data_IF_722058256265
#
_entry.id   IF_722058256265
#
_cell.length_a   1.000
_cell.length_b   1.000
_cell.length_c   1.000
_cell.angle_alpha   90.00
_cell.angle_beta   90.00
_cell.angle_gamma   90.00
#
_symmetry.space_group_name_H-M   'P 1'
#
loop_
_entity.id
_entity.type
_entity.pdbx_description
1 polymer ?
#
# COMPACT_ATOMS: atom_id res chain seq x y z
N UNK A 1 10.81 -20.16 15.89
CA UNK A 1 9.37 -20.55 14.66
C UNK A 1 8.20 -19.47 14.78
N UNK A 2 7.72 -19.19 13.72
CA UNK A 2 6.83 -18.32 13.84
C UNK A 2 5.68 -18.79 13.98
N UNK A 3 4.68 -17.86 15.18
CA UNK A 3 3.43 -19.01 15.61
C UNK A 3 2.14 -18.79 13.93
N UNK A 4 1.62 -20.10 14.22
CA UNK A 4 1.00 -20.31 13.08
C UNK A 4 -0.36 -19.83 12.92
N UNK A 5 -0.74 -19.08 13.92
CA UNK A 5 -1.62 -17.75 13.66
C UNK A 5 -1.09 -16.48 13.16
N UNK A 6 0.28 -16.36 13.64
CA UNK A 6 0.74 -15.18 13.14
C UNK A 6 1.11 -15.65 11.70
N UNK A 7 1.43 -16.30 11.07
CA UNK A 7 2.08 -16.88 9.82
C UNK A 7 0.81 -16.87 9.19
N UNK A 8 -0.30 -17.36 9.27
CA UNK A 8 -1.51 -17.21 8.48
C UNK A 8 -2.23 -15.81 8.61
N UNK A 9 -2.12 -14.89 9.06
CA UNK A 9 -2.12 -13.56 9.18
C UNK A 9 -1.49 -13.01 8.62
N UNK A 10 -0.05 -13.22 8.44
CA UNK A 10 0.88 -12.58 7.97
C UNK A 10 0.86 -13.07 6.30
N UNK A 11 0.38 -14.21 6.12
CA UNK A 11 -0.15 -14.66 4.38
C UNK A 11 -1.11 -13.83 3.99
N UNK A 12 -1.99 -13.57 4.55
CA UNK A 12 -3.27 -12.95 4.40
C UNK A 12 -2.75 -11.25 3.65
N UNK A 13 -1.57 -10.86 4.83
CA UNK A 13 -1.27 -9.00 4.48
C UNK A 13 -0.54 -9.17 3.25
N UNK A 14 0.05 -10.38 2.56
CA UNK A 14 1.12 -10.55 1.60
C UNK A 14 -0.33 -10.40 0.55
N UNK A 15 -1.26 -11.04 0.23
CA UNK A 15 -2.25 -11.12 -0.24
C UNK A 15 -3.23 -10.16 -0.63
N UNK A 16 -3.18 -9.08 0.55
CA UNK A 16 -3.81 -7.83 0.57
C UNK A 16 -3.13 -6.99 0.01
N UNK A 17 -1.27 -6.52 0.14
CA UNK A 17 -0.50 -5.73 -0.67
C UNK A 17 -0.61 -5.99 -2.39
N UNK A 18 -0.37 -7.30 -2.64
CA UNK A 18 -0.51 -7.59 -3.94
C UNK A 18 -1.57 -7.57 -4.70
N UNK A 19 -3.22 -7.51 -3.47
CA UNK A 19 -4.56 -7.23 -4.38
C UNK A 19 -4.07 -5.42 -4.81
N UNK A 20 -3.87 -4.76 -3.62
CA UNK A 20 -3.36 -3.19 -3.71
C UNK A 20 -2.50 -2.41 -4.95
N UNK A 21 -1.43 -3.52 -5.25
CA UNK A 21 -0.73 -3.82 -6.12
C UNK A 21 -1.73 -3.52 -7.80
N UNK A 22 -2.00 -4.70 -7.51
CA UNK A 22 -3.18 -4.91 -9.01
C UNK A 22 -4.26 -4.24 -9.29
N UNK A 23 -4.89 -3.06 -8.11
CA UNK A 23 -5.64 -2.23 -8.24
C UNK A 23 -5.25 -0.94 -9.06
N UNK A 24 -3.93 -0.47 -8.55
CA UNK A 24 -3.46 1.06 -8.84
C UNK A 24 -2.64 0.70 -10.84
N UNK A 25 -3.15 -0.21 -11.13
CA UNK A 25 -2.50 -0.18 -12.49
C UNK A 25 -3.10 0.20 -14.05
N UNK A 26 -4.20 0.78 -13.98
CA UNK A 26 -5.09 1.50 -15.29
C UNK A 26 -5.53 2.47 -15.35
N UNK A 27 -5.08 3.72 -15.20
CA UNK A 27 -5.33 5.18 -14.74
C UNK A 27 -4.96 6.22 -15.95
N UNK A 28 -6.29 7.20 -16.27
CA UNK A 28 -6.00 7.79 -17.98
C UNK A 28 -5.38 9.21 -17.64
N UNK A 29 -4.82 9.41 -16.74
CA UNK A 29 -3.44 11.06 -17.04
C UNK A 29 -2.25 10.46 -17.11
N UNK A 30 -1.32 10.98 -17.81
CA UNK A 30 0.03 10.78 -17.99
C UNK A 30 0.58 10.53 -16.58
N UNK A 31 0.67 11.92 -15.77
CA UNK A 31 1.06 11.69 -15.01
C UNK A 31 0.34 10.87 -13.27
N UNK A 32 -0.94 10.99 -13.44
CA UNK A 32 -1.87 10.06 -12.41
C UNK A 32 -1.70 8.85 -12.51
N UNK A 33 -1.01 7.90 -13.81
CA UNK A 33 -0.86 6.75 -14.26
C UNK A 33 0.69 6.58 -14.23
N UNK A 34 1.82 7.81 -13.70
CA UNK A 34 2.73 7.52 -13.28
C UNK A 34 2.59 7.13 -11.66
N UNK A 35 1.96 8.06 -11.16
CA UNK A 35 1.79 8.01 -9.69
C UNK A 35 1.38 6.54 -9.10
N UNK A 36 0.07 6.16 -10.53
CA UNK A 36 0.03 4.37 -10.11
C UNK A 36 0.95 3.42 -10.08
N UNK A 37 1.53 3.98 -10.59
CA UNK A 37 2.74 3.11 -11.27
C UNK A 37 3.89 2.90 -10.73
N UNK A 38 4.21 3.88 -9.85
CA UNK A 38 4.96 4.10 -8.72
C UNK A 38 4.32 3.45 -7.60
N UNK A 39 3.56 3.60 -7.15
CA UNK A 39 2.63 2.66 -5.54
C UNK A 39 2.45 1.53 -6.31
N UNK A 40 2.14 1.01 -7.70
CA UNK A 40 2.10 -0.57 -7.60
C UNK A 40 3.53 -1.36 -7.37
N UNK A 41 4.62 -0.50 -7.56
CA UNK A 41 6.12 -1.09 -7.15
C UNK A 41 6.35 -1.07 -5.74
N UNK A 42 5.53 -0.10 -5.25
CA UNK A 42 5.86 -0.02 -3.46
C UNK A 42 4.84 -0.79 -2.57
N UNK A 43 3.55 -0.95 -3.21
CA UNK A 43 3.09 -2.11 -2.41
C UNK A 43 3.30 -3.78 -3.07
N UNK A 44 4.80 -4.06 -4.08
CA UNK A 44 5.05 -5.13 -3.99
C UNK A 44 6.52 -5.49 -3.33
N UNK A 45 6.85 -4.02 -3.17
CA UNK A 45 7.55 -4.37 -1.48
C UNK A 45 7.30 -4.41 -0.71
N UNK A 46 5.94 -3.94 -0.34
CA UNK A 46 5.37 -3.98 0.91
C UNK A 46 5.29 -5.57 0.89
N UNK A 47 4.63 -5.45 -0.04
CA UNK A 47 4.16 -7.71 -0.18
C UNK A 47 5.63 -8.39 -0.10
N UNK A 48 6.62 -7.86 -0.52
CA UNK A 48 7.77 -8.58 -0.34
C UNK A 48 8.57 -8.60 1.06
N UNK A 49 8.35 -7.69 1.50
CA UNK A 49 9.16 -7.59 3.14
C UNK A 49 8.26 -8.09 3.91
N UNK A 50 7.06 -8.54 4.08
CA UNK A 50 5.69 -9.51 4.50
C UNK A 50 6.60 -10.90 4.11
N UNK A 51 6.74 -10.99 2.95
CA UNK A 51 7.42 -12.57 2.46
C UNK A 51 8.55 -12.90 2.81
N UNK A 52 9.67 -12.38 2.68
CA UNK A 52 10.74 -12.65 3.27
C UNK A 52 11.19 -12.28 4.84
N UNK A 53 9.92 -11.71 5.20
CA UNK A 53 9.59 -12.30 7.00
C UNK A 53 9.20 -13.27 7.79
N UNK A 54 8.16 -13.43 6.72
CA UNK A 54 7.79 -15.10 6.89
C UNK A 54 8.43 -16.05 6.59
N UNK A 55 9.28 -16.10 5.83
CA UNK A 55 10.30 -17.18 5.26
C UNK A 55 11.72 -17.04 6.53
N UNK A 56 11.92 -15.75 6.81
CA UNK A 56 13.50 -15.54 8.10
C UNK A 56 12.86 -16.29 8.93
N UNK A 57 11.39 -16.04 9.48
CA UNK A 57 11.37 -16.88 10.78
C UNK A 57 11.00 -18.42 10.98
N UNK A 58 11.00 -18.77 9.21
CA UNK A 58 11.00 -20.32 9.54
C UNK A 58 9.46 -20.59 8.74
N UNK A 59 8.92 -19.86 8.47
CA UNK A 59 7.73 -20.08 8.25
C UNK A 59 7.20 -20.51 6.70
N UNK A 60 6.07 -20.74 6.59
CA UNK A 60 5.63 -20.66 4.80
C UNK A 60 4.74 -19.98 4.39
N UNK A 61 5.11 -19.06 3.01
CA UNK A 61 4.36 -18.54 2.78
C UNK A 61 2.85 -19.54 1.73
N UNK A 62 2.14 -18.76 2.11
CA UNK A 62 1.31 -19.25 0.90
C UNK A 62 -0.15 -18.40 0.05
N UNK A 63 0.18 -17.97 -0.92
CA UNK A 63 -0.23 -16.84 -2.07
C UNK A 63 -1.72 -17.32 -2.33
N UNK A 64 -2.84 -16.89 -2.48
CA UNK A 64 -4.21 -17.09 -2.93
C UNK A 64 -4.42 -16.17 -4.19
N UNK A 65 -5.20 -16.67 -4.83
CA UNK A 65 -5.81 -15.81 -6.36
C UNK A 65 -5.91 -14.37 -5.60
N UNK A 66 -5.84 -13.30 -6.53
CA UNK A 66 -6.03 -12.13 -6.08
C UNK A 66 -7.39 -11.79 -6.68
N UNK A 67 -8.12 -11.80 -6.00
CA UNK A 67 -9.59 -10.88 -6.54
C UNK A 67 -9.82 -9.84 -7.44
N UNK A 68 -10.90 -9.79 -8.23
CA UNK A 68 -10.97 -8.91 -9.44
C UNK A 68 -11.09 -7.62 -8.43
N UNK A 69 -10.20 -6.46 -8.84
CA UNK A 69 -10.19 -5.41 -8.99
C UNK A 69 -10.64 -4.17 -9.87
N UNK A 70 -10.79 -2.89 -9.13
CA UNK A 70 -12.06 -2.27 -10.18
C UNK A 70 -10.58 -2.07 -11.14
N UNK A 71 -11.30 -1.38 -12.44
CA UNK A 71 -10.41 -1.00 -13.74
C UNK A 71 -10.71 0.36 -14.48
N UNK A 72 -12.23 0.63 -13.95
CA UNK A 72 -12.34 2.10 -14.11
C UNK A 72 -12.87 3.06 -12.82
N UNK A 73 -12.88 4.42 -13.20
CA UNK A 73 -13.03 5.63 -12.39
C UNK A 73 -13.95 6.61 -13.32
N UNK A 74 -14.61 7.20 -12.24
CA UNK A 74 -15.22 8.59 -13.28
C UNK A 74 -14.54 9.54 -13.39
N UNK A 75 -13.52 9.86 -12.46
CA UNK A 75 -12.57 10.72 -12.39
C UNK A 75 -10.94 10.95 -11.99
N UNK A 76 -10.31 11.60 -11.64
CA UNK A 76 -8.89 11.37 -11.09
C UNK A 76 -9.16 11.08 -9.19
N UNK A 77 -10.29 12.32 -9.12
CA UNK A 77 -10.96 12.09 -7.92
C UNK A 77 -10.99 11.04 -7.02
N UNK A 78 -12.23 10.21 -7.54
CA UNK A 78 -12.90 9.21 -7.36
C UNK A 78 -11.77 7.88 -7.42
N UNK A 79 -10.79 8.14 -8.20
CA UNK A 79 -9.76 7.21 -7.72
C UNK A 79 -8.84 7.27 -6.80
N UNK A 80 -8.45 8.48 -6.26
CA UNK A 80 -7.76 8.92 -5.29
C UNK A 80 -9.04 8.41 -4.08
N UNK A 81 -9.75 8.60 -4.24
CA UNK A 81 -10.83 8.18 -2.81
C UNK A 81 -11.07 7.23 -2.78
N UNK A 82 -10.77 6.22 -3.76
CA UNK A 82 -10.91 4.80 -3.41
C UNK A 82 -9.56 4.41 -2.90
N UNK A 83 -8.57 4.91 -3.37
CA UNK A 83 -6.88 4.67 -3.10
C UNK A 83 -7.07 4.73 -1.46
N UNK A 84 -7.84 5.85 -1.02
CA UNK A 84 -7.66 6.58 0.23
C UNK A 84 -8.19 5.13 1.58
N UNK A 85 -9.81 4.96 0.78
CA UNK A 85 -10.40 3.84 1.66
C UNK A 85 -9.65 2.37 1.69
N UNK A 86 -8.93 2.41 0.81
CA UNK A 86 -8.29 0.88 0.46
C UNK A 86 -6.75 1.14 1.66
N UNK A 87 -5.77 2.23 1.52
CA UNK A 87 -5.33 2.57 2.94
C UNK A 87 -5.56 2.16 4.31
N UNK A 88 -6.98 3.46 4.18
CA UNK A 88 -7.30 3.13 5.84
C UNK A 88 -7.79 1.56 5.78
N UNK A 89 -8.25 0.44 4.97
CA UNK A 89 -8.44 -0.76 5.12
C UNK A 89 -7.02 -1.39 5.91
N UNK A 90 -6.20 -1.67 4.86
CA UNK A 90 -4.74 -1.83 5.09
C UNK A 90 -4.40 -1.02 6.34
N UNK A 91 -4.62 0.09 6.52
CA UNK A 91 -4.08 0.13 8.55
C UNK A 91 -5.04 -0.55 9.23
N UNK A 92 -6.05 -1.19 9.00
CA UNK A 92 -6.81 -1.76 10.64
C UNK A 92 -6.14 -2.79 10.41
N UNK A 93 -5.64 -3.62 9.01
CA UNK A 93 -5.37 -4.65 9.22
C UNK A 93 -3.98 -5.41 9.41
N UNK A 94 -2.87 -3.95 9.57
CA UNK A 94 -1.49 -3.75 9.90
C UNK A 94 -1.97 -3.68 11.48
N UNK A 95 -2.85 -2.66 12.13
CA UNK A 95 -2.83 -2.80 13.46
C UNK A 95 -3.27 -3.96 14.17
N UNK A 96 -4.90 -5.00 12.93
CA UNK A 96 -4.87 -6.25 13.81
C UNK A 96 -3.70 -6.94 13.95
N UNK A 97 -2.76 -7.21 12.55
CA UNK A 97 -1.44 -7.63 12.93
C UNK A 97 -0.70 -7.41 14.14
N UNK A 98 -0.49 -6.49 14.68
CA UNK A 98 0.15 -5.66 15.36
C UNK A 98 -0.28 -6.28 17.10
N UNK A 99 -1.77 -6.02 17.12
CA UNK A 99 -2.26 -6.75 18.33
C UNK A 99 -2.03 -7.85 18.43
N UNK A 100 -2.35 -8.25 17.51
CA UNK A 100 -2.24 -10.20 17.29
C UNK A 100 -0.95 -10.47 17.93
N UNK A 101 0.29 -10.04 17.07
CA UNK A 101 1.66 -10.00 17.63
C UNK A 101 2.14 -9.80 19.12
N UNK A 102 1.30 -8.68 19.72
CA UNK A 102 1.30 -8.84 21.31
C UNK A 102 0.58 -9.42 22.18
N UNK A 103 -0.71 -9.99 21.41
CA UNK A 103 -1.28 -11.10 21.76
C UNK A 103 -0.08 -12.72 22.34
N UNK A 104 0.55 -12.94 21.08
CA UNK A 104 1.33 -14.08 20.93
C UNK A 104 2.73 -13.75 21.70
N UNK A 105 3.28 -12.05 22.07
CA UNK A 105 4.06 -12.08 22.48
C UNK A 105 5.14 -11.77 21.49
N UNK A 106 5.33 -11.89 20.47
CA UNK A 106 6.64 -11.57 19.36
C UNK A 106 6.69 -10.59 19.15
N UNK A 107 7.51 -10.06 20.33
CA UNK A 107 8.16 -8.99 20.07
C UNK A 107 8.98 -8.46 18.72
N UNK A 108 9.40 -9.89 17.91
CA UNK A 108 9.92 -9.33 16.56
C UNK A 108 9.19 -9.26 16.01
N UNK A 109 7.97 -9.44 15.48
CA UNK A 109 6.98 -9.34 14.52
C UNK A 109 6.10 -8.02 15.07
N UNK A 110 6.25 -7.69 15.91
CA UNK A 110 6.07 -6.47 16.41
C UNK A 110 7.16 -5.20 15.86
N UNK A 111 8.10 -5.34 16.09
CA UNK A 111 9.08 -4.63 15.52
C UNK A 111 9.43 -4.73 14.44
N UNK A 112 8.86 -5.41 13.09
CA UNK A 112 9.07 -5.58 11.81
C UNK A 112 7.84 -4.68 11.48
N UNK A 113 6.74 -4.44 12.13
CA UNK A 113 5.29 -4.05 12.47
C UNK A 113 4.99 -2.41 12.28
N UNK A 114 6.75 -2.04 13.24
CA UNK A 114 6.31 -0.42 13.17
C UNK A 114 6.38 0.35 12.34
N UNK A 115 7.52 -0.45 11.20
CA UNK A 115 7.88 0.19 9.85
C UNK A 115 6.09 0.29 9.12
N UNK A 116 5.69 -0.56 9.01
CA UNK A 116 4.52 -0.50 8.51
C UNK A 116 3.25 0.12 8.69
N UNK A 117 3.57 0.27 10.29
CA UNK A 117 2.58 1.71 11.44
C UNK A 117 3.12 2.99 10.58
N UNK A 118 4.23 3.15 10.11
CA UNK A 118 4.58 4.52 10.13
C UNK A 118 4.59 4.99 8.31
N UNK A 119 4.56 3.91 7.50
CA UNK A 119 4.31 3.67 6.14
C UNK A 119 3.15 4.11 6.04
N UNK A 120 1.95 3.22 6.29
CA UNK A 120 0.37 3.61 6.42
C UNK A 120 0.20 5.24 6.80
N UNK A 121 0.90 5.89 7.81
CA UNK A 121 0.71 7.52 7.62
C UNK A 121 0.68 8.45 6.90
N UNK A 122 2.08 7.68 6.06
CA UNK A 122 2.54 8.29 4.87
C UNK A 122 2.04 8.30 3.89
N UNK A 123 1.36 7.03 3.66
CA UNK A 123 0.37 6.35 2.65
C UNK A 123 -0.98 7.22 2.45
N UNK A 124 -1.32 7.57 3.68
CA UNK A 124 -2.96 7.89 3.95
C UNK A 124 -2.40 9.69 3.69
N UNK A 125 -1.76 10.42 4.34
CA UNK A 125 -1.24 11.41 4.17
C UNK A 125 -1.43 12.00 2.68
N UNK A 126 -0.44 11.29 2.30
CA UNK A 126 -0.18 11.36 0.79
C UNK A 126 -1.68 11.47 -0.17
N UNK A 127 -2.19 10.10 0.00
CA UNK A 127 -3.72 9.89 -0.48
C UNK A 127 -4.51 11.40 -0.06
N UNK A 128 -4.61 11.79 0.91
CA UNK A 128 -5.41 12.69 1.30
C UNK A 128 -4.95 14.16 0.87
N UNK A 129 -3.82 14.74 1.16
CA UNK A 129 -3.20 15.93 0.09
C UNK A 129 -3.27 15.98 -0.85
N UNK A 130 -2.92 14.77 -2.16
CA UNK A 130 -3.69 14.99 -3.57
C UNK A 130 -5.44 14.78 -3.48
N UNK A 131 -5.88 14.12 -2.47
CA UNK A 131 -8.00 14.39 -2.84
C UNK A 131 -7.53 16.38 -2.52
N UNK A 132 -7.60 16.47 -1.16
CA UNK A 132 -7.66 17.83 -0.94
C UNK A 132 -6.91 18.51 -1.95
N UNK A 133 -6.32 18.65 -2.96
CA UNK A 133 -5.90 19.31 -4.01
C UNK A 133 -6.72 19.48 -4.77
N UNK A 134 -7.30 18.36 -5.09
CA UNK A 134 -8.43 17.78 -6.39
C UNK A 134 -9.80 19.05 -6.34
N UNK A 135 -9.53 18.70 -4.75
CA UNK A 135 -11.19 19.38 -4.49
C UNK A 135 -11.10 20.86 -4.80
N UNK A 136 -9.63 21.14 -4.00
CA UNK A 136 -9.79 23.17 -4.61
C UNK A 136 -9.84 23.40 -5.88
N UNK A 137 -8.97 22.28 -6.64
CA UNK A 137 -8.89 22.88 -8.05
C UNK A 137 -10.17 22.67 -8.70
N UNK A 138 -11.21 21.63 -8.30
CA UNK A 138 -12.49 21.14 -8.98
C UNK A 138 -11.97 21.06 -10.41
N UNK A 139 -12.93 21.88 -11.43
CA UNK A 139 -12.94 21.79 -12.60
C UNK A 139 -11.74 22.91 -13.23
N UNK A 140 -11.47 23.05 -12.76
CA UNK A 140 -9.92 24.31 -13.38
C UNK A 140 -9.18 23.33 -13.76
N UNK A 141 -8.99 23.62 -15.55
CA UNK A 141 -8.49 22.82 -16.60
C UNK A 141 -6.72 23.21 -16.55
N UNK A 142 -6.48 24.44 -15.61
CA UNK A 142 -4.68 24.91 -15.17
C UNK A 142 -4.50 24.26 -13.87
N UNK A 143 -5.31 24.40 -13.32
CA UNK A 143 -5.23 23.51 -12.26
C UNK A 143 -5.28 22.44 -12.17
N UNK A 144 -5.92 21.74 -12.68
CA UNK A 144 -5.71 19.70 -13.25
C UNK A 144 -4.56 19.47 -14.43
N UNK A 145 -3.55 20.70 -14.91
CA UNK A 145 -1.98 20.90 -15.35
C UNK A 145 -1.36 20.40 -14.77
N UNK A 146 -1.13 21.61 -13.55
CA UNK A 146 -0.66 22.01 -12.84
C UNK A 146 0.01 20.74 -11.79
N UNK A 147 -1.19 20.02 -11.42
CA UNK A 147 -1.16 18.90 -10.89
C UNK A 147 -0.78 17.90 -11.12
N UNK A 148 -1.07 17.54 -12.32
CA UNK A 148 -0.61 16.46 -13.25
C UNK A 148 1.17 16.53 -13.62
N UNK A 149 1.81 17.53 -13.59
CA UNK A 149 3.17 18.11 -13.39
C UNK A 149 3.60 17.56 -12.24
N UNK A 150 3.07 17.88 -11.48
CA UNK A 150 3.30 17.74 -10.27
C UNK A 150 3.66 15.84 -9.51
N UNK A 151 2.36 15.37 -10.16
CA UNK A 151 2.22 13.92 -10.14
C UNK A 151 3.28 13.51 -10.91
N UNK A 152 3.44 13.89 -12.19
CA UNK A 152 4.70 13.36 -12.67
C UNK A 152 6.37 13.46 -12.09
N UNK A 153 6.51 14.05 -11.38
CA UNK A 153 7.62 14.08 -10.57
C UNK A 153 7.98 13.09 -9.36
N UNK A 154 6.75 12.33 -9.07
CA UNK A 154 7.29 11.13 -8.31
C UNK A 154 8.39 9.82 -9.03
N UNK A 155 9.09 9.73 -8.15
CA UNK A 155 10.17 8.71 -7.95
C UNK A 155 10.10 7.84 -7.49
N UNK A 156 10.37 6.32 -8.08
CA UNK A 156 10.37 5.21 -6.85
C UNK A 156 11.43 5.01 -6.67
N UNK A 157 11.53 5.10 -4.84
CA UNK A 157 12.73 5.08 -4.33
C UNK A 157 12.35 3.29 -3.58
N UNK A 158 13.12 1.90 -3.95
CA UNK A 158 12.85 0.29 -3.00
C UNK A 158 12.97 1.18 -1.93
N UNK A 159 12.86 -0.39 -1.12
CA UNK A 159 12.47 -0.05 0.33
C UNK A 159 14.08 -0.65 0.48
N UNK A 160 14.79 -0.12 1.66
CA UNK A 160 16.22 -0.74 1.82
C UNK A 160 16.08 -1.90 2.03
N UNK A 161 16.35 -2.33 2.05
CA UNK A 161 16.77 -4.30 1.94
C UNK A 161 18.09 -3.55 2.94
N UNK A 162 17.72 -4.11 4.29
CA UNK A 162 18.72 -4.49 5.27
C UNK A 162 19.43 -5.49 5.10
N UNK A 163 20.50 -5.68 4.11
CA UNK A 163 21.63 -6.29 3.71
C UNK A 163 22.87 -5.47 4.54
N UNK A 164 22.84 -6.00 5.81
CA UNK A 164 24.23 -6.10 6.31
C UNK A 164 24.18 -6.34 7.94
#
# INVERSE_FOLDING_TARGET
MLNKKLEEALNAQINAEFWSASDMSDKGMAAVANWFAIQFKEEQDHAMKFFNYVISRGGKVTLKPIEKVDTEWKSPLAAFEQTLQHEEKVTSLINDLYALAEQEKDYATQSMLKWFIDEQVEEEENAKAIIDTLKLIGDNGYGLYQLDKELATRVYTPIATSEE
#
